data_IF_625611211558
#
_entry.id   IF_625611211558
#
_cell.length_a   1.000
_cell.length_b   1.000
_cell.length_c   1.000
_cell.angle_alpha   90.00
_cell.angle_beta   90.00
_cell.angle_gamma   90.00
#
_symmetry.space_group_name_H-M   'P 1'
#
loop_
_entity.id
_entity.type
_entity.pdbx_description
1 polymer ?
#
# COMPACT_ATOMS: atom_id res chain seq x y z
N UNK A 1 -13.43 4.04 -15.90
CA UNK A 1 -12.74 3.53 -15.14
C UNK A 1 -12.25 3.70 -13.89
N UNK A 2 -11.45 2.68 -13.00
CA UNK A 2 -11.13 2.93 -12.37
C UNK A 2 -9.86 2.34 -11.60
N UNK A 3 -9.11 3.79 -10.56
CA UNK A 3 -7.57 3.39 -10.92
C UNK A 3 -7.39 3.59 -9.49
N UNK A 4 -6.65 2.96 -8.87
CA UNK A 4 -6.29 3.13 -7.97
C UNK A 4 -4.44 3.65 -7.53
N UNK A 5 -4.13 4.47 -7.16
CA UNK A 5 -2.77 5.34 -6.82
C UNK A 5 -2.20 4.91 -5.78
N UNK A 6 -1.07 3.84 -5.77
CA UNK A 6 -0.66 3.65 -4.20
C UNK A 6 0.80 4.21 -4.21
N UNK A 7 1.04 4.95 -2.69
CA UNK A 7 1.83 5.66 -2.44
C UNK A 7 2.43 5.36 -1.07
N UNK A 8 3.60 5.57 -0.84
CA UNK A 8 4.40 5.16 0.20
C UNK A 8 3.82 5.83 1.48
N UNK A 9 3.76 7.08 1.75
CA UNK A 9 3.41 7.88 2.70
C UNK A 9 1.86 8.86 3.17
N UNK A 10 1.36 8.96 4.13
CA UNK A 10 0.44 9.51 3.84
C UNK A 10 -0.07 10.89 3.55
N UNK A 11 0.77 11.39 4.18
CA UNK A 11 0.97 12.55 3.55
C UNK A 11 1.34 13.14 2.04
N UNK A 12 2.37 11.98 1.25
CA UNK A 12 2.51 11.87 -0.29
C UNK A 12 0.79 11.80 -0.82
N UNK A 13 0.43 10.73 -0.05
CA UNK A 13 -1.26 10.28 -0.84
C UNK A 13 -1.75 11.87 -1.31
N UNK A 14 -1.98 12.21 0.14
CA UNK A 14 -2.82 13.70 -0.39
C UNK A 14 -2.43 14.88 -0.98
N UNK A 15 -1.16 15.17 -0.99
CA UNK A 15 0.17 16.10 -1.79
C UNK A 15 -0.41 15.28 -3.11
N UNK A 16 -0.24 14.22 -4.24
CA UNK A 16 -0.76 13.94 -5.00
C UNK A 16 -2.08 14.01 -5.46
N UNK A 17 -3.39 13.53 -4.39
CA UNK A 17 -4.77 13.63 -4.44
C UNK A 17 -4.89 15.30 -5.25
N UNK A 18 -4.39 16.40 -4.09
CA UNK A 18 -4.09 17.53 -4.74
C UNK A 18 -3.53 18.27 -5.87
N UNK A 19 -2.52 17.95 -6.14
CA UNK A 19 -1.88 18.04 -7.25
C UNK A 19 -2.77 17.77 -8.52
N UNK A 20 -3.29 16.55 -8.78
CA UNK A 20 -3.77 15.53 -9.90
C UNK A 20 -5.33 15.78 -9.90
N UNK A 21 -5.93 16.87 -8.97
CA UNK A 21 -7.60 16.99 -8.79
C UNK A 21 -7.34 18.86 -8.99
N UNK A 22 -8.97 19.32 -9.39
CA UNK A 22 -9.11 20.28 -9.18
C UNK A 22 -10.04 20.42 -7.48
N UNK A 23 -10.18 19.24 -6.87
CA UNK A 23 -10.89 19.09 -5.91
C UNK A 23 -10.92 16.89 -5.64
N UNK A 24 -10.56 17.07 -4.26
CA UNK A 24 -11.07 15.76 -3.45
C UNK A 24 -11.59 15.60 -2.88
N UNK A 25 -12.22 14.43 -2.42
CA UNK A 25 -13.17 14.02 -1.11
C UNK A 25 -11.83 12.93 -0.87
N UNK A 26 -11.96 13.24 0.57
CA UNK A 26 -10.98 12.13 1.87
C UNK A 26 -12.53 11.55 2.76
N UNK A 27 -11.55 10.07 1.85
CA UNK A 27 -12.13 9.20 2.86
C UNK A 27 -11.33 8.27 3.97
N UNK A 28 -12.50 7.63 4.87
CA UNK A 28 -11.69 6.80 5.99
C UNK A 28 -12.33 5.43 5.56
N UNK A 29 -11.28 4.70 6.24
CA UNK A 29 -11.54 3.26 6.49
C UNK A 29 -10.73 2.60 7.63
N UNK A 30 -11.74 2.71 8.66
CA UNK A 30 -11.22 2.82 10.20
C UNK A 30 -10.62 3.99 10.31
N UNK A 31 -8.81 4.04 10.75
CA UNK A 31 -8.14 4.83 10.99
C UNK A 31 -7.43 5.08 9.71
N UNK A 32 -7.59 4.71 8.62
CA UNK A 32 -6.62 4.41 7.23
C UNK A 32 -7.04 5.72 6.04
N UNK A 33 -6.77 6.98 6.13
CA UNK A 33 -7.72 7.90 5.50
C UNK A 33 -6.58 7.82 3.78
N UNK A 34 -7.85 7.92 2.69
CA UNK A 34 -7.11 8.07 1.33
C UNK A 34 -8.12 9.01 0.60
N UNK A 35 -8.12 8.92 -0.36
CA UNK A 35 -8.60 10.32 -1.33
C UNK A 35 -9.59 9.87 -2.39
N UNK A 36 -10.21 10.75 -2.62
CA UNK A 36 -11.14 9.95 -4.13
C UNK A 36 -11.08 11.46 -4.75
N UNK A 37 -10.66 11.68 -6.43
CA UNK A 37 -11.52 12.43 -7.60
C UNK A 37 -11.50 11.46 -8.54
N UNK A 38 -12.11 12.91 -9.58
CA UNK A 38 -12.80 12.47 -10.27
C UNK A 38 -11.67 13.27 -11.55
N UNK A 39 -11.07 12.62 -12.70
CA UNK A 39 -10.35 13.64 -13.73
C UNK A 39 -10.24 12.88 -14.91
N UNK A 40 -11.25 13.92 -16.10
CA UNK A 40 -11.63 13.12 -17.54
C UNK A 40 -11.91 12.12 -17.67
N UNK A 41 -13.37 12.06 -16.43
CA UNK A 41 -14.21 11.24 -16.97
C UNK A 41 -13.98 9.85 -16.21
N UNK A 42 -12.73 9.39 -15.52
CA UNK A 42 -12.52 8.56 -14.75
C UNK A 42 -12.12 8.92 -13.28
N UNK A 43 -12.25 7.16 -12.22
CA UNK A 43 -12.42 7.79 -11.18
C UNK A 43 -10.43 7.25 -10.66
N UNK A 44 -10.19 8.06 -9.50
CA UNK A 44 -8.80 7.81 -8.73
C UNK A 44 -9.24 7.41 -7.71
N UNK A 45 -8.86 6.58 -7.16
CA UNK A 45 -8.75 6.26 -5.11
C UNK A 45 -6.66 6.61 -4.93
N UNK A 46 -6.82 7.40 -4.09
CA UNK A 46 -4.87 7.46 -4.19
C UNK A 46 -4.74 6.92 -2.42
N UNK A 47 -4.14 6.31 -2.23
CA UNK A 47 -4.38 5.49 -0.53
C UNK A 47 -2.80 5.20 -0.48
N UNK A 48 -2.10 5.03 0.52
CA UNK A 48 -1.26 5.28 1.39
C UNK A 48 -0.69 3.81 1.80
N UNK A 49 0.78 2.81 1.74
CA UNK A 49 0.67 1.77 2.13
C UNK A 49 1.66 2.17 3.53
N UNK A 50 1.96 3.39 3.99
CA UNK A 50 2.61 3.50 5.11
C UNK A 50 4.21 3.03 5.57
N UNK A 51 4.49 3.10 4.35
CA UNK A 51 5.77 2.43 4.42
C UNK A 51 5.55 0.68 4.06
N UNK A 52 6.34 -0.05 5.09
CA UNK A 52 6.15 -1.92 4.63
C UNK A 52 5.18 -2.15 4.64
N UNK A 53 4.48 -2.61 4.29
CA UNK A 53 3.30 -4.10 4.61
C UNK A 53 3.91 -5.59 5.08
N UNK A 54 4.87 -5.41 4.57
CA UNK A 54 5.07 -6.73 4.84
C UNK A 54 6.54 -7.21 5.48
N UNK A 55 7.18 -7.95 5.83
CA UNK A 55 8.78 -8.62 6.51
C UNK A 55 8.80 -9.69 5.81
N UNK A 56 10.02 -10.50 5.84
CA UNK A 56 10.84 -11.35 5.43
C UNK A 56 10.72 -12.11 6.69
N UNK A 57 10.27 -13.11 6.89
CA UNK A 57 10.32 -14.16 8.80
C UNK A 57 11.05 -15.48 8.39
N UNK A 58 11.92 -16.16 9.18
CA UNK A 58 11.70 -17.59 9.16
C UNK A 58 10.39 -18.36 9.20
N UNK A 59 10.30 -19.55 8.79
CA UNK A 59 9.24 -20.41 8.47
C UNK A 59 8.79 -20.97 9.86
N UNK A 60 7.63 -20.95 10.41
CA UNK A 60 7.02 -21.57 11.51
C UNK A 60 7.37 -22.89 11.98
N UNK A 61 8.20 -22.84 13.36
CA UNK A 61 9.06 -24.14 13.58
C UNK A 61 10.22 -23.78 15.18
N UNK A 62 10.32 -25.02 15.38
CA UNK A 62 11.79 -24.43 16.52
C UNK A 62 12.73 -23.46 15.63
N UNK A 63 13.10 -22.34 16.68
CA UNK A 63 14.14 -21.63 16.29
C UNK A 63 15.21 -21.85 16.74
N UNK A 64 16.47 -22.45 16.86
CA UNK A 64 17.49 -22.89 17.11
C UNK A 64 18.41 -21.16 16.59
N UNK A 65 19.86 -21.22 17.26
CA UNK A 65 20.86 -19.99 17.03
C UNK A 65 22.02 -20.88 16.86
N UNK A 66 22.99 -21.02 15.36
CA UNK A 66 22.43 -19.97 13.92
C UNK A 66 21.24 -21.11 13.18
N UNK A 67 20.34 -20.28 12.77
CA UNK A 67 19.21 -20.66 12.25
C UNK A 67 19.55 -20.40 10.93
N UNK A 68 20.08 -21.20 9.87
CA UNK A 68 20.49 -21.07 8.78
C UNK A 68 19.51 -21.79 7.61
N UNK A 69 18.70 -20.91 7.02
CA UNK A 69 17.36 -20.82 5.68
C UNK A 69 17.99 -20.42 4.73
N UNK A 70 17.92 -21.11 3.48
CA UNK A 70 17.81 -20.83 1.99
C UNK A 70 17.08 -19.55 2.31
N UNK A 71 17.15 -18.48 1.37
CA UNK A 71 16.33 -17.21 1.26
C UNK A 71 15.11 -17.68 0.76
N UNK A 72 15.28 -18.65 -0.39
CA UNK A 72 13.78 -19.28 -0.91
C UNK A 72 13.21 -20.04 0.19
N UNK A 73 13.62 -20.37 1.42
CA UNK A 73 12.63 -20.66 2.19
C UNK A 73 12.50 -19.54 3.34
N UNK A 74 12.77 -18.83 3.14
CA UNK A 74 11.66 -17.55 4.06
C UNK A 74 10.21 -17.65 3.54
N UNK A 75 9.73 -16.85 4.18
CA UNK A 75 7.97 -16.67 4.35
C UNK A 75 7.70 -14.96 4.32
N UNK A 76 7.08 -14.41 3.55
CA UNK A 76 6.39 -13.57 3.89
C UNK A 76 5.45 -12.97 4.62
N UNK A 77 5.59 -11.84 5.45
CA UNK A 77 4.66 -12.05 6.73
C UNK A 77 4.36 -10.96 7.00
N UNK A 78 2.90 -10.04 7.33
CA UNK A 78 2.16 -9.24 7.06
C UNK A 78 2.64 -8.51 8.61
N UNK A 79 2.89 -7.17 8.73
CA UNK A 79 3.62 -6.42 9.61
C UNK A 79 2.69 -6.10 10.33
N UNK A 80 2.62 -6.65 12.00
CA UNK A 80 1.77 -6.29 13.07
C UNK A 80 1.30 -4.50 13.11
N UNK A 81 0.04 -4.39 13.02
CA UNK A 81 -0.18 -2.79 12.71
C UNK A 81 -0.65 -2.43 11.29
N UNK A 82 -0.14 -2.89 10.49
CA UNK A 82 -0.55 -2.87 9.28
C UNK A 82 -1.76 -3.62 8.63
N UNK A 83 -2.55 -3.69 9.31
CA UNK A 83 -3.90 -4.77 8.78
C UNK A 83 -4.93 -3.82 8.26
N UNK A 84 -4.81 -2.94 9.01
CA UNK A 84 -5.91 -1.67 8.37
C UNK A 84 -5.19 -1.47 6.95
N UNK A 85 -4.14 -1.04 6.57
CA UNK A 85 -3.56 -0.80 5.22
C UNK A 85 -4.14 -1.87 4.35
N UNK A 86 -3.53 -2.80 4.51
CA UNK A 86 -3.67 -4.28 4.10
C UNK A 86 -5.15 -4.39 3.40
N UNK A 87 -6.30 -4.36 4.63
CA UNK A 87 -7.44 -4.19 4.40
C UNK A 87 -8.47 -3.25 3.32
N UNK A 88 -7.51 -2.31 3.53
CA UNK A 88 -7.90 -0.90 2.38
C UNK A 88 -7.74 -1.33 0.87
N UNK A 89 -6.37 -1.58 1.05
CA UNK A 89 -5.43 -1.74 -0.02
C UNK A 89 -6.32 -3.31 -1.03
N UNK A 90 -6.55 -4.25 0.09
CA UNK A 90 -6.88 -5.72 -0.47
C UNK A 90 -8.91 -5.24 -0.87
N UNK A 91 -9.40 -3.91 -0.71
CA UNK A 91 -10.69 -3.93 -1.19
C UNK A 91 -10.52 -3.06 -2.60
N UNK A 92 -10.04 -1.70 -2.35
CA UNK A 92 -9.27 -1.10 -3.38
C UNK A 92 -8.94 -1.51 -4.75
N UNK A 93 -7.97 -2.46 -4.34
CA UNK A 93 -7.31 -3.45 -5.43
C UNK A 93 -8.28 -3.98 -6.36
N UNK A 94 -9.71 -5.20 -5.81
CA UNK A 94 -10.20 -5.83 -6.41
C UNK A 94 -11.13 -4.70 -6.83
N UNK A 95 -11.69 -3.71 -6.37
CA UNK A 95 -12.77 -3.17 -7.09
C UNK A 95 -12.06 -2.09 -8.31
N UNK A 96 -10.60 -1.67 -8.27
CA UNK A 96 -10.30 -1.10 -9.27
C UNK A 96 -9.61 -2.11 -10.55
N UNK A 97 -9.64 -1.53 -11.62
CA UNK A 97 -9.13 -1.57 -13.00
C UNK A 97 -7.87 -1.70 -13.52
N UNK A 98 -7.02 -1.10 -12.58
CA UNK A 98 -5.51 -0.58 -12.72
C UNK A 98 -4.84 0.03 -11.41
N UNK A 99 -3.86 -0.51 -11.29
CA UNK A 99 -2.85 -0.13 -10.03
C UNK A 99 -1.85 0.82 -10.30
N UNK A 100 -1.41 2.08 -10.06
CA UNK A 100 -0.38 2.95 -10.55
C UNK A 100 0.40 2.98 -9.27
N UNK A 101 1.88 2.48 -8.95
CA UNK A 101 2.67 1.98 -7.82
C UNK A 101 3.27 3.34 -8.08
N UNK A 102 3.24 4.51 -7.13
CA UNK A 102 3.49 5.55 -6.80
C UNK A 102 4.20 5.96 -5.63
N UNK A 103 5.11 5.13 -4.93
CA UNK A 103 6.17 5.06 -3.96
C UNK A 103 7.73 5.71 -4.51
N UNK A 104 8.56 5.96 -3.43
CA UNK A 104 9.47 6.79 -3.79
C UNK A 104 10.25 6.20 -4.66
N UNK A 105 11.08 6.42 -5.73
CA UNK A 105 11.83 6.51 -6.96
C UNK A 105 12.96 5.42 -5.94
N UNK A 106 12.80 5.12 -5.54
CA UNK A 106 14.33 3.69 -5.33
C UNK A 106 14.41 2.68 -4.96
N UNK A 107 15.46 2.11 -5.00
CA UNK A 107 15.46 0.35 -4.42
C UNK A 107 14.21 -0.06 -3.18
N UNK A 108 13.82 0.23 -2.08
CA UNK A 108 13.45 0.28 -1.10
C UNK A 108 11.17 0.42 -1.54
N UNK A 109 11.25 1.97 -1.93
CA UNK A 109 10.08 1.94 -2.81
C UNK A 109 9.19 0.89 -3.97
N UNK A 110 10.16 0.66 -5.13
CA UNK A 110 10.36 -0.63 -6.17
C UNK A 110 9.79 -1.80 -5.53
N UNK A 111 10.11 -1.59 -4.09
CA UNK A 111 10.08 -3.60 -3.55
C UNK A 111 8.77 -4.02 -2.85
#
# INVERSE_FOLDING_TARGET
MTTLILTEKPNVARRIASILSSGFERLNDGKVAYYRFQLDGEIYYVAPAAGHLFELDYPPGRWDYPSVVPPEGLILKEIRGKEGYLKLLRRLGRDCGRVIVATDLDAEGSS
#
